data_IF_625746896631
#
_entry.id   IF_625746896631
#
_cell.length_a   1.000
_cell.length_b   1.000
_cell.length_c   1.000
_cell.angle_alpha   90.00
_cell.angle_beta   90.00
_cell.angle_gamma   90.00
#
_symmetry.space_group_name_H-M   'P 1'
#
loop_
_entity.id
_entity.type
_entity.pdbx_description
1 polymer ?
#
# COMPACT_ATOMS: atom_id res chain seq x y z
N UNK A 1 -19.74 -1.84 22.79
CA UNK A 1 -18.60 -2.63 22.65
C UNK A 1 -17.85 -2.03 20.96
N UNK A 2 -16.71 -1.81 21.29
CA UNK A 2 -15.98 -0.95 20.10
C UNK A 2 -15.44 -2.38 19.67
N UNK A 3 -16.09 -2.46 18.29
CA UNK A 3 -15.49 -3.43 17.40
C UNK A 3 -13.82 -2.69 17.03
N UNK A 4 -12.86 -3.51 17.28
CA UNK A 4 -11.74 -2.95 17.23
C UNK A 4 -11.51 -3.42 15.52
N UNK A 5 -11.59 -2.36 14.78
CA UNK A 5 -11.22 -3.19 12.96
C UNK A 5 -10.05 -3.80 13.14
N UNK A 6 -10.24 -5.57 12.54
CA UNK A 6 -9.58 -5.88 12.08
C UNK A 6 -8.17 -5.27 10.66
N UNK A 7 -7.06 -5.85 11.06
CA UNK A 7 -6.35 -4.99 10.17
C UNK A 7 -6.61 -5.65 9.02
N UNK A 8 -7.13 -6.38 8.72
CA UNK A 8 -7.59 -6.65 7.18
C UNK A 8 -8.72 -5.90 6.65
N UNK A 9 -9.60 -5.57 7.59
CA UNK A 9 -10.46 -4.54 7.46
C UNK A 9 -10.12 -3.26 6.72
N UNK A 10 -9.16 -2.77 7.53
CA UNK A 10 -8.10 -1.77 7.15
C UNK A 10 -7.51 -1.57 5.45
N UNK A 11 -6.85 -2.84 5.59
CA UNK A 11 -6.44 -3.24 4.04
C UNK A 11 -7.20 -3.53 3.21
N UNK A 12 -8.32 -4.25 3.31
CA UNK A 12 -9.38 -4.58 2.23
C UNK A 12 -9.49 -3.33 2.10
N UNK A 13 -10.29 -2.29 3.12
CA UNK A 13 -10.64 -0.61 2.23
C UNK A 13 -9.80 0.22 1.89
N UNK A 14 -8.29 0.19 2.34
CA UNK A 14 -7.60 1.14 1.15
C UNK A 14 -7.45 0.23 -0.08
N UNK A 15 -7.54 -0.65 -0.17
CA UNK A 15 -7.15 -1.97 -1.64
C UNK A 15 -8.50 -1.52 -2.46
N UNK A 16 -9.88 -0.89 -2.06
CA UNK A 16 -11.13 -0.74 -2.87
C UNK A 16 -11.40 0.78 -3.31
N UNK A 17 -10.49 1.53 -2.50
CA UNK A 17 -9.61 3.07 -2.77
C UNK A 17 -8.65 2.77 -4.12
N UNK A 18 -7.48 1.85 -3.65
CA UNK A 18 -6.71 1.63 -4.62
C UNK A 18 -6.81 1.83 -6.03
N UNK A 19 -7.85 1.19 -6.67
CA UNK A 19 -7.95 0.35 -7.51
C UNK A 19 -8.41 1.93 -8.58
N UNK A 20 -9.53 2.44 -7.65
CA UNK A 20 -10.25 3.89 -8.83
C UNK A 20 -8.87 4.43 -8.65
N UNK A 21 -8.48 4.94 -7.94
CA UNK A 21 -7.61 6.15 -7.93
C UNK A 21 -6.34 5.94 -9.02
N UNK A 22 -5.55 4.62 -9.46
CA UNK A 22 -4.93 4.35 -10.20
C UNK A 22 -5.91 4.17 -11.80
N UNK A 23 -6.68 3.43 -11.52
CA UNK A 23 -7.44 3.87 -13.07
C UNK A 23 -7.54 4.87 -13.40
N UNK A 24 -8.26 5.79 -12.60
CA UNK A 24 -8.19 7.00 -12.87
C UNK A 24 -6.97 7.82 -13.20
N UNK A 25 -6.16 7.87 -12.47
CA UNK A 25 -4.90 8.04 -12.65
C UNK A 25 -4.33 7.71 -13.94
N UNK A 26 -4.43 6.44 -14.15
CA UNK A 26 -3.75 5.67 -15.47
C UNK A 26 -4.61 6.65 -16.98
N UNK A 27 -5.55 6.88 -16.46
CA UNK A 27 -6.38 7.46 -18.00
C UNK A 27 -6.58 8.88 -17.93
N UNK A 28 -6.41 9.21 -16.87
CA UNK A 28 -5.92 10.86 -17.32
C UNK A 28 -4.78 11.42 -17.16
N UNK A 29 -3.49 10.40 -17.32
CA UNK A 29 -1.71 10.16 -17.34
C UNK A 29 -1.68 11.31 -16.28
N UNK A 30 -2.40 11.12 -15.02
CA UNK A 30 -2.67 12.41 -13.98
C UNK A 30 -0.67 11.26 -12.73
N UNK A 31 -0.03 12.02 -13.07
CA UNK A 31 1.54 11.71 -12.21
C UNK A 31 0.79 11.94 -10.38
N UNK A 32 0.09 12.66 -10.24
CA UNK A 32 -0.32 12.74 -8.73
C UNK A 32 -1.36 11.61 -8.53
N UNK A 33 -2.26 11.71 -9.00
CA UNK A 33 -3.37 10.60 -9.18
C UNK A 33 -2.51 8.88 -8.99
N UNK A 34 -1.64 8.60 -9.56
CA UNK A 34 -0.80 7.78 -9.73
C UNK A 34 0.13 7.68 -8.82
N UNK A 35 0.78 8.78 -8.50
CA UNK A 35 1.65 8.90 -6.47
C UNK A 35 0.74 8.77 -5.56
N UNK A 36 -0.69 9.55 -5.68
CA UNK A 36 -1.51 8.59 -4.68
C UNK A 36 -1.57 7.29 -4.22
N UNK A 37 -1.95 7.11 -5.15
CA UNK A 37 -2.10 5.37 -5.79
C UNK A 37 -1.07 4.75 -4.71
N UNK A 38 0.42 4.98 -5.73
CA UNK A 38 1.36 4.07 -5.30
C UNK A 38 1.83 4.19 -3.68
N UNK A 39 1.51 4.98 -2.99
CA UNK A 39 1.64 5.67 -1.63
C UNK A 39 0.54 4.46 -1.02
N UNK A 40 -0.64 4.48 -1.22
CA UNK A 40 -1.80 3.79 -0.79
C UNK A 40 -0.79 2.22 -1.26
N UNK A 41 -0.80 1.70 -1.73
CA UNK A 41 -0.40 0.56 -2.23
C UNK A 41 1.02 0.10 -1.06
N UNK A 42 2.25 0.98 -0.98
CA UNK A 42 3.01 0.91 -0.39
C UNK A 42 2.20 0.78 1.24
N UNK A 43 1.14 1.91 1.61
CA UNK A 43 0.74 1.64 3.12
C UNK A 43 0.00 -0.02 3.01
N UNK A 44 -0.59 -0.20 2.21
CA UNK A 44 -1.30 -1.41 2.21
C UNK A 44 -0.03 -2.70 2.24
N UNK A 45 0.43 -2.87 1.86
CA UNK A 45 2.22 -3.52 2.32
C UNK A 45 2.44 -3.59 3.80
N UNK A 46 2.84 -2.04 3.97
CA UNK A 46 3.41 -2.11 5.38
C UNK A 46 2.33 -2.76 6.80
N UNK A 47 0.90 -2.42 6.07
CA UNK A 47 -0.13 -3.13 7.22
C UNK A 47 -0.06 -4.51 6.79
N UNK A 48 0.04 -5.16 5.69
CA UNK A 48 0.26 -6.66 5.25
C UNK A 48 1.37 -7.11 6.11
N UNK A 49 2.57 -7.18 6.28
CA UNK A 49 3.86 -6.61 7.05
C UNK A 49 3.19 -6.58 8.94
N UNK A 50 3.15 -5.53 8.71
CA UNK A 50 2.57 -5.75 10.44
C UNK A 50 1.73 -6.84 10.53
N UNK A 51 1.17 -7.34 9.81
CA UNK A 51 -0.08 -8.65 10.27
C UNK A 51 1.05 -9.59 10.62
N UNK A 52 1.87 -9.94 9.02
CA UNK A 52 2.92 -11.38 8.76
C UNK A 52 3.68 -10.90 10.34
N UNK A 53 4.18 -10.55 10.90
CA UNK A 53 4.94 -9.76 12.11
C UNK A 53 4.07 -10.54 13.53
N UNK A 54 2.83 -9.72 13.30
CA UNK A 54 1.68 -10.38 14.33
C UNK A 54 1.28 -12.02 14.27
N UNK A 55 1.41 -12.83 13.25
CA UNK A 55 1.67 -13.96 12.91
C UNK A 55 2.89 -14.98 12.99
N UNK A 56 3.79 -13.99 13.72
CA UNK A 56 4.66 -15.06 13.68
C UNK A 56 6.20 -15.11 12.25
N UNK A 57 5.04 -14.87 10.64
CA UNK A 57 5.83 -15.64 9.42
C UNK A 57 6.58 -14.65 9.11
N UNK A 58 8.07 -14.37 9.81
CA UNK A 58 8.81 -13.63 9.18
C UNK A 58 9.80 -13.98 8.03
N UNK A 59 9.06 -14.71 7.16
CA UNK A 59 9.29 -14.87 5.60
C UNK A 59 8.05 -13.49 4.98
N UNK A 60 7.10 -13.89 5.18
CA UNK A 60 5.85 -13.13 4.47
C UNK A 60 6.10 -11.27 5.02
N UNK A 61 6.74 -10.95 6.53
CA UNK A 61 6.53 -9.79 6.77
C UNK A 61 8.22 -8.62 6.06
N UNK A 62 9.37 -9.90 5.86
CA UNK A 62 10.25 -9.56 4.85
C UNK A 62 9.89 -9.16 3.92
N UNK A 63 9.56 -9.68 3.40
CA UNK A 63 9.03 -9.83 1.51
C UNK A 63 8.08 -8.32 1.26
N UNK A 64 6.80 -8.16 2.42
CA UNK A 64 5.54 -7.50 2.43
C UNK A 64 6.54 -6.06 2.72
N UNK A 65 7.65 -6.16 3.68
CA UNK A 65 8.36 -5.02 3.94
C UNK A 65 9.09 -4.17 2.97
N UNK A 66 10.06 -5.55 2.21
CA UNK A 66 10.79 -4.86 1.08
C UNK A 66 10.00 -4.26 -0.06
N UNK A 67 8.81 -5.07 -0.43
CA UNK A 67 8.15 -4.31 -1.45
C UNK A 67 7.29 -3.14 -1.00
N UNK A 68 7.28 -2.67 0.29
CA UNK A 68 7.12 -1.39 0.76
C UNK A 68 7.55 -0.11 0.57
N UNK A 69 8.47 -0.60 1.06
CA UNK A 69 9.98 0.22 0.48
C UNK A 69 10.45 0.25 -0.95
N UNK A 70 10.57 -0.19 -1.53
CA UNK A 70 10.55 -0.55 -3.06
C UNK A 70 9.70 0.17 -3.69
N UNK A 71 8.34 0.40 -3.35
CA UNK A 71 7.12 1.58 -4.06
C UNK A 71 7.51 2.53 -3.72
N UNK A 72 7.78 2.77 -2.27
CA UNK A 72 7.91 4.18 -2.11
C UNK A 72 9.60 4.79 -2.43
N UNK A 73 10.21 4.02 -2.63
CA UNK A 73 11.52 4.79 -3.29
C UNK A 73 11.58 5.09 -4.96
N UNK A 74 10.71 4.03 -5.24
CA UNK A 74 10.51 3.64 -6.70
C UNK A 74 10.13 5.42 -7.37
N UNK A 75 8.34 5.01 -6.84
CA UNK A 75 7.64 6.63 -6.60
C UNK A 75 8.39 7.64 -5.49
N UNK A 76 8.77 8.10 -4.83
CA UNK A 76 9.83 8.87 -4.81
C UNK A 76 10.79 9.37 -5.89
N UNK A 77 11.58 8.40 -6.51
CA UNK A 77 12.55 8.84 -8.08
C UNK A 77 11.72 8.97 -8.87
N UNK A 78 10.20 8.76 -9.22
CA UNK A 78 9.73 9.06 -10.31
C UNK A 78 9.23 10.99 -9.94
N UNK A 79 9.35 10.66 -8.68
CA UNK A 79 8.43 12.33 -8.59
C UNK A 79 9.87 13.47 -8.75
N UNK A 80 11.10 12.99 -8.21
CA UNK A 80 12.07 14.03 -8.26
C UNK A 80 12.82 13.85 -9.51
N UNK A 81 12.59 13.32 -10.17
CA UNK A 81 12.82 13.59 -11.75
C UNK A 81 12.10 14.02 -12.54
#
# INVERSE_FOLDING_TARGET
MKQKANINDIATSFIILTIPFLFVGWQLQSSILLFCSFLMIAAILVLEAVQAYLKNDKYAFSQQLLRGIGIILITCFFMFR
#
